data_IF_480834862820
#
_entry.id   IF_480834862820
#
_cell.length_a   1.000
_cell.length_b   1.000
_cell.length_c   1.000
_cell.angle_alpha   90.00
_cell.angle_beta   90.00
_cell.angle_gamma   90.00
#
_symmetry.space_group_name_H-M   'P 1'
#
loop_
_entity.id
_entity.type
_entity.pdbx_description
1 polymer ?
#
# COMPACT_ATOMS: atom_id res chain seq x y z
N UNK A 1 85.69 -100.89 -71.36
CA UNK A 1 86.98 -101.52 -71.03
C UNK A 1 87.91 -101.58 -69.73
N UNK A 2 87.87 -102.15 -69.00
CA UNK A 2 88.75 -102.83 -67.27
C UNK A 2 89.45 -101.39 -67.15
N UNK A 3 88.77 -101.03 -66.02
CA UNK A 3 90.22 -101.29 -65.09
C UNK A 3 89.39 -100.82 -63.70
N UNK A 4 89.35 -102.02 -62.98
CA UNK A 4 89.39 -102.53 -61.62
C UNK A 4 90.01 -101.35 -60.55
N UNK A 5 89.32 -100.62 -59.81
CA UNK A 5 89.74 -100.28 -58.19
C UNK A 5 89.08 -100.53 -57.60
N UNK A 6 88.90 -101.77 -56.24
CA UNK A 6 88.23 -102.01 -55.39
C UNK A 6 88.54 -101.09 -54.35
N UNK A 7 87.39 -100.24 -54.40
CA UNK A 7 87.31 -99.07 -53.68
C UNK A 7 86.78 -99.98 -51.86
N UNK A 8 87.73 -99.96 -51.59
CA UNK A 8 87.39 -100.71 -50.15
C UNK A 8 86.69 -100.78 -49.31
N UNK A 9 86.06 -101.38 -48.97
CA UNK A 9 84.74 -101.67 -47.74
C UNK A 9 85.58 -101.16 -46.88
N UNK A 10 85.06 -99.41 -46.61
CA UNK A 10 85.44 -98.69 -45.31
C UNK A 10 84.59 -99.33 -43.83
N UNK A 11 85.09 -99.54 -43.39
CA UNK A 11 84.99 -100.84 -42.02
C UNK A 11 83.55 -99.72 -41.56
N UNK A 12 82.39 -100.59 -41.71
CA UNK A 12 80.82 -100.00 -40.54
C UNK A 12 80.96 -98.54 -40.14
N UNK A 13 82.09 -99.08 -39.06
CA UNK A 13 82.67 -97.81 -38.22
C UNK A 13 82.64 -96.35 -38.25
N UNK A 14 83.77 -96.36 -39.91
CA UNK A 14 84.37 -95.36 -40.27
C UNK A 14 83.24 -94.76 -41.27
N UNK A 15 82.32 -95.40 -42.04
CA UNK A 15 81.03 -95.42 -42.78
C UNK A 15 80.59 -94.31 -41.96
N UNK A 16 79.72 -94.90 -40.66
CA UNK A 16 79.15 -94.36 -39.65
C UNK A 16 79.68 -92.97 -39.12
N UNK A 17 80.67 -92.76 -38.77
CA UNK A 17 81.66 -91.41 -38.56
C UNK A 17 81.37 -90.68 -39.16
N UNK A 18 81.33 -91.06 -40.87
CA UNK A 18 80.94 -89.82 -41.88
C UNK A 18 79.67 -89.67 -42.05
N UNK A 19 78.98 -90.43 -41.79
CA UNK A 19 77.24 -89.91 -41.71
C UNK A 19 77.16 -89.10 -40.49
N UNK A 20 77.74 -89.56 -39.27
CA UNK A 20 77.47 -88.52 -38.16
C UNK A 20 78.03 -86.98 -37.93
N UNK A 21 79.29 -87.09 -38.89
CA UNK A 21 79.77 -85.94 -39.29
C UNK A 21 79.18 -85.11 -40.15
N UNK A 22 78.50 -85.62 -41.37
CA UNK A 22 77.72 -84.85 -42.09
C UNK A 22 76.45 -84.22 -41.35
N UNK A 23 75.87 -85.12 -40.97
CA UNK A 23 75.00 -85.16 -39.96
C UNK A 23 74.59 -84.00 -38.87
N UNK A 24 75.60 -83.91 -38.24
CA UNK A 24 76.29 -82.94 -37.20
C UNK A 24 76.39 -81.82 -38.25
N UNK A 25 77.52 -81.93 -38.71
CA UNK A 25 77.75 -80.47 -39.94
C UNK A 25 76.34 -79.82 -40.73
N UNK A 26 74.73 -80.47 -41.00
CA UNK A 26 73.94 -80.06 -41.25
C UNK A 26 73.05 -79.73 -40.35
N UNK A 27 73.26 -80.59 -38.87
CA UNK A 27 72.78 -79.59 -37.95
C UNK A 27 73.09 -78.25 -37.32
N UNK A 28 74.38 -78.52 -37.41
CA UNK A 28 75.40 -76.65 -37.26
C UNK A 28 74.28 -76.00 -38.26
N UNK A 29 74.49 -76.07 -39.13
CA UNK A 29 74.23 -75.26 -40.03
C UNK A 29 72.34 -74.40 -40.05
N UNK A 30 71.77 -76.03 -39.33
CA UNK A 30 70.64 -75.70 -39.42
C UNK A 30 70.49 -74.71 -38.33
N UNK A 31 70.97 -75.21 -36.88
CA UNK A 31 71.00 -74.22 -35.76
C UNK A 31 71.30 -72.97 -36.22
N UNK A 32 72.59 -73.02 -37.21
CA UNK A 32 72.39 -71.41 -37.29
C UNK A 32 71.93 -70.68 -38.12
N UNK A 33 71.34 -71.25 -38.67
CA UNK A 33 70.05 -70.92 -39.43
C UNK A 33 68.41 -70.11 -38.65
N UNK A 34 68.90 -71.22 -37.54
CA UNK A 34 67.26 -70.88 -36.61
C UNK A 34 67.83 -69.82 -35.54
N UNK A 35 68.90 -69.92 -35.14
CA UNK A 35 69.33 -68.47 -34.10
C UNK A 35 69.45 -67.70 -34.98
N UNK A 36 70.09 -67.11 -36.31
CA UNK A 36 69.50 -65.85 -37.20
C UNK A 36 68.58 -65.58 -37.50
N UNK A 37 67.28 -66.73 -37.24
CA UNK A 37 65.81 -66.27 -37.54
C UNK A 37 64.99 -65.68 -36.18
N UNK A 38 65.82 -66.29 -35.21
CA UNK A 38 65.81 -65.80 -34.31
C UNK A 38 66.05 -64.81 -33.38
N UNK A 39 67.38 -64.23 -33.62
CA UNK A 39 67.95 -63.39 -33.87
C UNK A 39 66.85 -61.83 -34.56
N UNK A 40 67.03 -62.13 -35.69
CA UNK A 40 66.00 -61.37 -36.45
C UNK A 40 64.41 -60.91 -36.61
N UNK A 41 63.81 -62.07 -35.47
CA UNK A 41 62.54 -61.85 -34.76
C UNK A 41 62.51 -60.80 -33.60
N UNK A 42 63.95 -61.04 -33.14
CA UNK A 42 64.27 -60.26 -31.91
C UNK A 42 64.03 -58.74 -32.08
N UNK A 43 64.82 -59.05 -33.19
CA UNK A 43 65.20 -57.37 -33.32
C UNK A 43 64.34 -56.73 -33.93
N UNK A 44 62.93 -57.21 -34.79
CA UNK A 44 61.85 -57.03 -35.48
C UNK A 44 60.60 -56.24 -33.74
N UNK A 45 60.72 -57.21 -33.02
CA UNK A 45 60.02 -57.08 -31.34
C UNK A 45 60.69 -56.22 -30.97
N UNK A 46 61.80 -55.65 -30.86
CA UNK A 46 62.43 -54.69 -30.24
C UNK A 46 62.09 -53.30 -31.32
N UNK A 47 62.01 -53.65 -32.49
CA UNK A 47 61.84 -52.33 -32.74
C UNK A 47 60.11 -52.01 -32.50
N UNK A 48 59.49 -52.80 -32.75
CA UNK A 48 58.11 -52.53 -32.49
C UNK A 48 57.19 -52.30 -31.26
N UNK A 49 58.60 -52.52 -30.18
CA UNK A 49 58.40 -52.14 -28.60
C UNK A 49 58.84 -50.49 -28.91
N UNK A 50 59.45 -50.41 -29.41
CA UNK A 50 60.35 -48.88 -29.33
C UNK A 50 59.37 -47.80 -29.77
N UNK A 51 58.59 -48.19 -31.14
CA UNK A 51 57.30 -47.90 -31.89
C UNK A 51 56.16 -47.95 -31.19
N UNK A 52 55.87 -48.66 -30.34
CA UNK A 52 54.37 -48.80 -29.18
C UNK A 52 54.87 -47.48 -28.44
N UNK A 53 56.34 -47.57 -27.90
CA UNK A 53 56.70 -46.85 -26.41
C UNK A 53 56.27 -45.48 -26.87
N UNK A 54 57.14 -44.73 -27.96
CA UNK A 54 56.72 -43.49 -28.78
C UNK A 54 55.04 -43.26 -29.01
N UNK A 55 54.84 -43.92 -29.48
CA UNK A 55 53.13 -43.64 -29.93
C UNK A 55 52.73 -43.88 -28.26
N UNK A 56 52.79 -44.47 -27.06
CA UNK A 56 52.30 -44.45 -26.16
C UNK A 56 52.32 -42.86 -25.40
N UNK A 57 53.91 -42.29 -25.08
CA UNK A 57 54.27 -41.72 -25.16
C UNK A 57 53.49 -40.41 -25.50
N UNK A 58 53.62 -40.09 -26.58
CA UNK A 58 52.65 -39.22 -27.31
C UNK A 58 51.44 -39.51 -26.97
N UNK A 59 50.49 -40.44 -26.71
CA UNK A 59 49.06 -40.79 -26.47
C UNK A 59 49.01 -39.71 -25.10
N UNK A 60 50.02 -40.36 -24.06
CA UNK A 60 50.18 -40.01 -22.60
C UNK A 60 50.62 -38.28 -22.53
N UNK A 61 51.12 -37.51 -23.28
CA UNK A 61 51.04 -36.27 -23.10
C UNK A 61 50.14 -35.53 -23.70
N UNK A 62 49.45 -35.89 -24.40
CA UNK A 62 48.30 -35.28 -25.71
C UNK A 62 47.31 -35.71 -24.53
N UNK A 63 46.85 -36.87 -23.76
CA UNK A 63 45.89 -37.34 -22.68
C UNK A 63 46.39 -36.07 -21.16
N UNK A 64 47.45 -36.40 -20.83
CA UNK A 64 47.59 -35.40 -19.64
C UNK A 64 47.29 -33.34 -20.23
N UNK A 65 47.92 -32.90 -21.41
CA UNK A 65 47.16 -31.75 -22.27
C UNK A 65 46.20 -31.59 -22.22
N UNK A 66 44.67 -32.78 -22.20
CA UNK A 66 43.69 -32.30 -22.14
C UNK A 66 43.01 -32.43 -21.17
N UNK A 67 43.36 -33.23 -20.12
CA UNK A 67 42.86 -33.26 -18.72
C UNK A 67 43.15 -31.62 -17.99
N UNK A 68 44.53 -30.51 -18.65
CA UNK A 68 44.58 -29.74 -18.12
C UNK A 68 43.98 -28.70 -18.57
N UNK A 69 43.52 -28.77 -19.43
CA UNK A 69 42.77 -27.94 -20.18
C UNK A 69 41.08 -28.51 -20.16
N UNK A 70 40.88 -29.50 -19.37
CA UNK A 70 39.09 -29.80 -19.10
C UNK A 70 39.21 -29.35 -17.29
N UNK A 71 40.31 -29.28 -16.57
CA UNK A 71 40.67 -28.41 -15.19
C UNK A 71 40.13 -27.36 -15.17
N UNK A 72 41.41 -26.45 -16.54
CA UNK A 72 41.12 -25.11 -16.60
C UNK A 72 39.50 -24.74 -17.13
N UNK A 73 38.66 -25.09 -17.63
CA UNK A 73 37.09 -25.15 -18.55
C UNK A 73 35.96 -25.07 -17.17
N UNK A 74 36.61 -26.53 -16.19
CA UNK A 74 35.87 -26.42 -15.44
C UNK A 74 36.05 -25.16 -14.04
N UNK A 75 37.49 -24.62 -14.07
CA UNK A 75 37.16 -23.92 -13.21
C UNK A 75 36.66 -22.38 -13.35
N UNK A 76 36.96 -22.31 -15.07
CA UNK A 76 36.36 -21.30 -15.24
C UNK A 76 34.14 -21.22 -15.48
N UNK A 77 34.13 -22.38 -15.77
CA UNK A 77 32.40 -22.37 -15.68
C UNK A 77 32.06 -22.32 -14.30
N UNK A 78 32.72 -23.07 -13.00
CA UNK A 78 32.35 -22.69 -11.92
C UNK A 78 32.22 -20.91 -11.82
N UNK A 79 33.51 -20.63 -11.91
CA UNK A 79 33.38 -19.15 -11.17
C UNK A 79 32.31 -18.58 -12.54
N UNK A 80 31.65 -18.76 -13.78
CA UNK A 80 30.81 -18.55 -14.60
C UNK A 80 29.44 -18.43 -13.79
N UNK A 81 28.98 -19.61 -13.68
CA UNK A 81 28.07 -19.84 -12.78
C UNK A 81 28.07 -19.42 -11.06
N UNK A 82 28.41 -18.99 -10.08
CA UNK A 82 29.02 -17.93 -9.18
C UNK A 82 28.22 -16.66 -9.68
N UNK A 83 29.30 -16.46 -10.57
CA UNK A 83 28.78 -14.43 -11.03
C UNK A 83 27.25 -14.46 -11.30
N UNK A 84 26.84 -15.40 -12.49
CA UNK A 84 25.01 -15.62 -12.23
C UNK A 84 24.49 -15.77 -11.44
N UNK A 85 24.71 -16.72 -10.71
CA UNK A 85 23.93 -16.73 -9.00
C UNK A 85 24.01 -15.40 -8.45
N UNK A 86 25.15 -14.71 -8.39
CA UNK A 86 24.94 -13.39 -7.75
C UNK A 86 24.31 -12.42 -8.21
N UNK A 87 24.32 -12.14 -9.71
CA UNK A 87 23.76 -11.31 -10.37
C UNK A 87 21.92 -12.09 -10.78
N UNK A 88 21.61 -13.11 -10.55
CA UNK A 88 20.44 -13.32 -10.32
C UNK A 88 19.83 -13.53 -8.94
N UNK A 89 20.60 -13.49 -7.89
CA UNK A 89 20.22 -12.74 -6.38
C UNK A 89 20.00 -11.50 -6.29
N UNK A 90 20.76 -10.92 -7.24
CA UNK A 90 20.96 -9.29 -7.32
C UNK A 90 19.37 -8.59 -8.00
N UNK A 91 19.32 -9.25 -9.31
CA UNK A 91 18.12 -8.84 -10.13
C UNK A 91 16.39 -9.51 -9.30
N UNK A 92 16.35 -10.56 -8.48
CA UNK A 92 15.52 -10.87 -7.46
C UNK A 92 15.27 -9.52 -5.76
N UNK A 93 16.44 -9.30 -5.73
CA UNK A 93 16.07 -7.97 -4.80
C UNK A 93 15.42 -6.85 -5.64
N UNK A 94 16.20 -6.51 -6.94
CA UNK A 94 15.52 -4.76 -7.74
C UNK A 94 13.99 -5.55 -7.68
N UNK A 95 13.86 -7.00 -8.01
CA UNK A 95 12.37 -6.92 -8.70
C UNK A 95 11.44 -6.64 -7.32
N UNK A 96 11.93 -7.19 -5.87
CA UNK A 96 11.09 -7.15 -4.67
C UNK A 96 10.99 -5.62 -4.84
N UNK A 97 11.78 -4.46 -4.79
CA UNK A 97 12.28 -3.28 -4.85
C UNK A 97 11.05 -2.76 -5.29
N UNK A 98 11.14 -3.18 -6.98
CA UNK A 98 9.93 -2.94 -7.50
C UNK A 98 8.33 -3.45 -7.30
N UNK A 99 8.21 -4.26 -6.39
CA UNK A 99 6.92 -4.69 -6.00
C UNK A 99 6.55 -3.72 -4.96
N UNK A 100 7.67 -3.54 -3.94
CA UNK A 100 7.11 -2.70 -3.03
C UNK A 100 6.87 -1.33 -3.00
N UNK A 101 7.23 -0.97 -4.98
CA UNK A 101 7.13 0.63 -5.13
C UNK A 101 5.75 0.43 -5.60
N UNK A 102 5.49 -0.41 -6.12
CA UNK A 102 4.49 -0.35 -6.84
C UNK A 102 3.46 -0.48 -5.76
N UNK A 103 3.22 -1.14 -4.54
CA UNK A 103 2.57 -1.68 -3.72
C UNK A 103 2.07 0.10 -2.88
N UNK A 104 3.28 0.78 -2.80
CA UNK A 104 3.54 2.12 -2.29
C UNK A 104 2.58 3.19 -3.08
N UNK A 105 3.10 3.23 -4.60
CA UNK A 105 2.37 3.64 -5.70
C UNK A 105 0.39 3.44 -5.58
N UNK A 106 0.06 2.37 -5.80
CA UNK A 106 -1.06 1.72 -5.45
C UNK A 106 -1.81 2.68 -4.36
N UNK A 107 -1.37 2.19 -3.04
CA UNK A 107 -1.58 3.39 -1.84
C UNK A 107 -1.50 4.43 -2.00
N UNK A 108 -0.94 5.39 -2.62
CA UNK A 108 -1.03 6.47 -3.00
C UNK A 108 -1.69 7.24 -3.75
N UNK A 109 -1.64 6.85 -5.02
CA UNK A 109 -3.38 6.90 -6.24
C UNK A 109 -4.48 6.85 -5.26
N UNK A 110 -5.04 5.79 -4.40
CA UNK A 110 -6.14 5.65 -3.73
C UNK A 110 -6.04 6.69 -3.09
N UNK A 111 -5.56 7.10 -2.12
CA UNK A 111 -5.31 8.27 -0.72
C UNK A 111 -5.53 9.74 -1.64
N UNK A 112 -4.60 9.81 -3.31
CA UNK A 112 -5.02 10.56 -4.12
C UNK A 112 -6.51 11.12 -4.65
N UNK A 113 -7.08 9.93 -5.53
CA UNK A 113 -8.68 9.68 -5.50
C UNK A 113 -9.66 9.77 -4.32
N UNK A 114 -8.98 9.45 -3.11
CA UNK A 114 -9.97 9.53 -2.18
C UNK A 114 -9.64 10.98 -1.69
N UNK A 115 -8.87 11.99 -1.64
CA UNK A 115 -8.88 13.40 -1.42
C UNK A 115 -9.16 14.09 -2.44
N UNK A 116 -9.13 13.78 -3.69
CA UNK A 116 -9.95 14.45 -5.06
C UNK A 116 -11.75 14.37 -4.57
N UNK A 117 -11.78 13.34 -4.36
CA UNK A 117 -13.55 13.15 -4.40
C UNK A 117 -13.95 13.73 -2.83
N UNK A 118 -13.37 13.87 -1.90
CA UNK A 118 -13.63 15.22 -0.47
C UNK A 118 -13.32 16.18 -1.21
N UNK A 119 -12.42 16.78 -1.81
CA UNK A 119 -12.56 18.29 -2.59
C UNK A 119 -13.26 18.27 -3.16
N UNK A 120 -13.65 17.64 -4.23
CA UNK A 120 -15.11 17.99 -4.95
C UNK A 120 -16.10 18.22 -4.09
N UNK A 121 -16.47 17.35 -3.11
CA UNK A 121 -18.08 17.14 -2.69
C UNK A 121 -17.54 18.76 -1.47
N UNK A 122 -16.87 19.36 -1.20
CA UNK A 122 -16.53 20.31 -0.41
C UNK A 122 -16.49 21.32 -1.54
N UNK A 123 -16.26 21.91 -2.44
CA UNK A 123 -16.46 22.61 -3.44
C UNK A 123 -17.79 23.00 -3.33
N UNK A 124 -18.74 21.41 -3.88
CA UNK A 124 -20.20 21.46 -4.31
C UNK A 124 -20.96 22.05 -3.33
N UNK A 125 -20.78 21.66 -2.05
CA UNK A 125 -21.43 22.23 -0.61
C UNK A 125 -20.85 23.58 -0.69
N UNK A 126 -19.71 24.46 -0.80
CA UNK A 126 -19.23 25.62 -0.87
C UNK A 126 -20.04 26.74 -2.00
N UNK A 127 -20.55 25.93 -3.04
CA UNK A 127 -21.14 26.84 -3.85
C UNK A 127 -22.54 26.13 -3.44
N UNK A 128 -23.02 25.74 -3.00
CA UNK A 128 -24.38 25.29 -2.57
C UNK A 128 -24.53 26.27 -1.60
N UNK A 129 -23.96 26.61 -0.38
CA UNK A 129 -23.54 28.00 0.75
C UNK A 129 -23.57 29.15 0.04
N UNK A 130 -23.07 29.39 -1.06
CA UNK A 130 -22.55 30.82 -1.91
C UNK A 130 -24.11 31.12 -2.56
N UNK A 131 -25.03 29.94 -2.65
CA UNK A 131 -26.01 30.30 -3.61
C UNK A 131 -26.95 30.83 -2.47
N UNK A 132 -27.04 29.79 -1.50
CA UNK A 132 -28.42 30.32 -0.58
C UNK A 132 -27.53 31.73 0.09
N UNK A 133 -26.44 32.08 0.49
CA UNK A 133 -26.16 33.45 1.05
C UNK A 133 -26.65 34.58 0.07
N UNK A 134 -26.17 34.46 -1.38
CA UNK A 134 -26.89 35.18 -2.21
C UNK A 134 -28.14 35.48 -2.19
N UNK A 135 -29.15 34.55 -2.44
CA UNK A 135 -30.23 34.46 -2.05
C UNK A 135 -31.08 35.39 -0.37
N UNK A 136 -30.08 34.90 0.27
CA UNK A 136 -30.44 35.61 1.66
C UNK A 136 -30.20 37.21 2.05
N UNK A 137 -28.97 37.38 0.93
CA UNK A 137 -28.75 38.84 0.89
C UNK A 137 -29.27 39.61 -0.08
N UNK A 138 -30.06 38.96 -1.02
CA UNK A 138 -31.10 39.87 -1.94
C UNK A 138 -32.39 40.31 -1.35
N UNK A 139 -32.43 38.79 -0.43
CA UNK A 139 -34.48 39.04 0.73
C UNK A 139 -33.58 40.18 2.15
N UNK A 140 -32.74 40.48 2.02
CA UNK A 140 -32.28 41.50 3.28
C UNK A 140 -32.04 42.77 2.50
N UNK A 141 -32.26 42.59 1.53
CA UNK A 141 -32.03 43.98 0.83
C UNK A 141 -33.38 44.25 0.29
N UNK A 142 -34.15 43.66 0.13
CA UNK A 142 -35.55 43.71 -0.01
C UNK A 142 -35.97 44.14 1.20
N UNK A 143 -35.87 43.21 2.63
CA UNK A 143 -36.55 44.33 3.87
C UNK A 143 -35.83 45.38 4.25
N UNK A 144 -34.57 45.39 3.72
CA UNK A 144 -33.93 47.23 4.13
C UNK A 144 -35.21 48.32 3.50
N UNK A 145 -35.13 47.89 2.36
CA UNK A 145 -36.00 48.76 1.48
C UNK A 145 -37.38 48.85 1.94
N UNK A 146 -38.06 47.99 2.31
CA UNK A 146 -39.63 47.68 3.25
C UNK A 146 -39.30 48.88 4.50
N UNK A 147 -37.86 48.83 5.51
CA UNK A 147 -37.90 49.45 6.39
C UNK A 147 -37.76 50.94 6.38
N UNK A 148 -37.11 51.02 5.09
CA UNK A 148 -36.98 52.75 4.72
C UNK A 148 -38.27 53.03 3.96
N UNK A 149 -38.84 52.58 3.81
CA UNK A 149 -40.10 53.04 3.22
C UNK A 149 -41.13 52.91 4.33
N UNK A 150 -41.18 52.28 5.34
CA UNK A 150 -41.73 52.36 6.30
C UNK A 150 -41.23 53.35 7.09
N UNK A 151 -40.01 54.03 7.47
CA UNK A 151 -39.74 54.77 7.87
C UNK A 151 -39.96 55.81 7.46
N UNK A 152 -40.11 56.59 5.87
CA UNK A 152 -40.78 57.84 5.36
C UNK A 152 -42.16 58.07 5.97
N UNK A 153 -43.29 56.89 5.91
CA UNK A 153 -44.47 56.78 5.70
C UNK A 153 -44.86 57.08 7.30
N UNK A 154 -43.66 56.85 8.69
CA UNK A 154 -44.00 57.75 9.91
C UNK A 154 -43.25 58.50 10.17
N UNK A 155 -42.49 59.70 9.38
CA UNK A 155 -42.01 60.85 9.17
C UNK A 155 -42.94 61.69 8.67
N UNK A 156 -43.88 61.42 7.72
CA UNK A 156 -45.23 61.84 7.09
C UNK A 156 -45.83 61.82 8.07
N UNK A 157 -46.17 61.17 9.01
CA UNK A 157 -47.44 60.97 9.64
C UNK A 157 -46.98 61.58 11.07
N UNK A 158 -45.50 61.78 11.48
CA UNK A 158 -45.08 62.58 12.54
C UNK A 158 -45.41 63.99 12.28
N UNK A 159 -44.91 64.24 10.93
CA UNK A 159 -45.13 65.98 10.20
C UNK A 159 -47.08 66.36 10.43
N UNK A 160 -47.56 65.12 10.13
CA UNK A 160 -49.25 65.53 10.42
C UNK A 160 -49.67 65.70 11.32
N UNK A 161 -49.28 64.81 12.44
CA UNK A 161 -49.70 64.84 13.80
C UNK A 161 -49.42 66.67 14.16
N UNK A 162 -47.77 66.97 14.14
CA UNK A 162 -47.91 68.11 14.91
C UNK A 162 -48.61 69.39 14.05
N UNK A 163 -48.79 69.37 12.68
CA UNK A 163 -49.67 69.92 12.02
C UNK A 163 -51.48 70.16 12.72
N UNK A 164 -51.69 68.92 13.20
CA UNK A 164 -52.82 68.83 13.97
C UNK A 164 -52.70 69.12 15.46
N UNK A 165 -51.57 69.08 16.15
CA UNK A 165 -51.44 69.42 17.18
C UNK A 165 -51.43 71.01 17.42
N UNK A 166 -51.14 71.66 16.48
CA UNK A 166 -50.69 72.86 16.48
C UNK A 166 -52.05 73.91 16.08
N UNK A 167 -52.81 73.18 14.78
CA UNK A 167 -54.47 73.77 14.93
C UNK A 167 -55.21 73.45 15.83
N UNK A 168 -55.29 72.48 16.74
CA UNK A 168 -55.78 71.84 17.59
C UNK A 168 -54.97 72.96 19.22
N UNK A 169 -54.55 73.29 19.20
CA UNK A 169 -53.77 73.89 20.26
C UNK A 169 -54.19 75.66 19.92
N UNK A 170 -54.51 76.10 18.55
CA UNK A 170 -54.72 77.68 17.66
C UNK A 170 -57.02 77.58 18.15
N UNK A 171 -57.34 76.49 17.75
CA UNK A 171 -58.65 76.24 17.84
C UNK A 171 -59.17 76.22 19.45
N UNK A 172 -58.52 75.35 20.13
CA UNK A 172 -58.62 75.24 21.84
C UNK A 172 -57.98 77.23 21.95
N UNK A 173 -57.18 77.99 21.95
CA UNK A 173 -56.84 79.73 22.52
C UNK A 173 -58.33 80.14 21.75
N UNK A 174 -58.47 79.68 20.64
CA UNK A 174 -60.15 80.36 19.81
C UNK A 174 -61.08 80.42 20.31
N UNK A 175 -61.41 79.01 21.18
CA UNK A 175 -62.54 78.94 21.21
C UNK A 175 -62.66 79.78 23.02
N UNK A 176 -61.25 79.48 23.80
CA UNK A 176 -61.29 80.06 25.06
C UNK A 176 -61.23 81.64 24.93
N UNK A 177 -61.23 82.51 24.14
CA UNK A 177 -61.67 83.79 23.20
C UNK A 177 -62.93 83.71 23.09
N UNK A 178 -63.56 82.88 22.10
CA UNK A 178 -65.01 82.99 22.14
C UNK A 178 -65.82 82.51 23.09
N UNK A 179 -65.55 81.92 24.01
CA UNK A 179 -66.26 81.55 25.24
C UNK A 179 -65.81 82.94 26.43
N UNK A 180 -64.94 83.45 26.39
CA UNK A 180 -64.93 84.71 27.55
C UNK A 180 -65.42 85.56 26.46
N UNK A 181 -65.66 85.88 25.11
CA UNK A 181 -66.65 87.05 24.67
C UNK A 181 -67.96 86.72 25.06
N UNK A 182 -68.33 85.51 25.07
CA UNK A 182 -69.82 85.01 25.31
C UNK A 182 -70.34 85.04 26.69
N UNK A 183 -69.42 84.62 27.95
CA UNK A 183 -69.51 84.93 28.96
C UNK A 183 -69.79 86.68 29.79
N UNK A 184 -68.89 87.31 28.67
CA UNK A 184 -68.64 88.50 29.19
C UNK A 184 -70.43 89.23 28.13
N UNK A 185 -70.66 89.08 27.05
CA UNK A 185 -71.87 89.08 27.02
C UNK A 185 -73.11 88.86 27.25
N UNK A 186 -72.92 87.46 27.64
CA UNK A 186 -73.91 86.61 28.54
C UNK A 186 -74.14 87.65 30.21
N UNK A 187 -72.92 87.73 30.68
CA UNK A 187 -72.78 88.69 31.85
C UNK A 187 -73.31 90.17 31.89
N UNK A 188 -73.66 90.46 30.23
CA UNK A 188 -74.16 91.83 29.81
C UNK A 188 -75.18 91.94 29.82
N UNK A 189 -76.09 90.62 29.20
CA UNK A 189 -77.50 90.11 28.88
C UNK A 189 -78.30 89.40 30.12
N UNK A 190 -77.55 89.38 31.13
CA UNK A 190 -77.60 89.14 32.64
C UNK A 190 -79.10 89.60 33.69
N UNK A 191 -79.71 90.60 32.42
CA UNK A 191 -80.60 91.33 32.93
C UNK A 191 -82.11 90.73 32.12
N UNK A 192 -81.45 89.08 31.77
CA UNK A 192 -82.36 88.92 31.60
C UNK A 192 -81.85 87.13 31.59
N UNK A 193 -83.50 86.42 32.16
CA UNK A 193 -83.57 85.08 32.63
C UNK A 193 -84.01 84.15 31.09
N UNK A 194 -83.21 83.22 30.51
CA UNK A 194 -83.14 82.24 29.93
C UNK A 194 -82.74 81.06 29.69
N UNK A 195 -82.81 80.28 30.25
CA UNK A 195 -81.84 78.59 30.59
C UNK A 195 -81.32 78.02 29.17
N UNK A 196 -80.85 78.43 28.06
CA UNK A 196 -80.97 77.80 26.78
C UNK A 196 -79.38 76.38 26.41
N UNK A 197 -78.89 77.03 26.92
CA UNK A 197 -77.31 76.91 27.14
C UNK A 197 -77.29 75.48 28.22
N UNK A 198 -78.19 75.62 29.31
CA UNK A 198 -78.31 73.86 29.99
C UNK A 198 -78.70 72.75 29.37
N UNK A 199 -79.66 73.10 27.74
CA UNK A 199 -80.31 72.07 26.79
C UNK A 199 -78.93 71.70 25.75
N UNK A 200 -78.34 72.20 25.57
CA UNK A 200 -76.96 72.53 24.53
C UNK A 200 -76.18 71.41 25.04
N UNK A 201 -75.66 71.28 26.25
CA UNK A 201 -74.85 70.76 27.13
C UNK A 201 -75.41 69.02 27.56
N UNK A 202 -76.23 68.63 27.36
CA UNK A 202 -77.61 67.76 27.35
C UNK A 202 -76.91 66.79 25.67
N UNK A 203 -77.29 67.43 24.96
CA UNK A 203 -76.84 67.05 23.46
C UNK A 203 -75.70 66.75 23.17
N UNK A 204 -74.70 66.62 23.89
CA UNK A 204 -73.80 66.01 23.45
C UNK A 204 -73.66 64.44 23.93
N UNK A 205 -74.55 64.35 24.40
CA UNK A 205 -75.06 62.76 23.91
C UNK A 205 -74.74 61.50 23.83
N UNK A 206 -75.32 60.59 24.39
CA UNK A 206 -74.75 59.30 24.60
C UNK A 206 -74.41 58.08 23.29
N UNK A 207 -74.72 58.59 22.43
CA UNK A 207 -74.63 58.54 21.08
C UNK A 207 -73.20 57.86 20.74
N UNK A 208 -72.44 59.07 21.09
CA UNK A 208 -71.08 59.05 20.41
C UNK A 208 -69.77 58.44 21.59
N UNK A 209 -70.59 57.90 22.96
CA UNK A 209 -69.83 56.94 23.63
C UNK A 209 -70.15 56.08 23.55
N UNK A 210 -71.55 55.48 23.20
CA UNK A 210 -71.45 53.96 22.32
C UNK A 210 -70.97 53.43 21.14
N UNK A 211 -70.80 54.59 20.14
CA UNK A 211 -69.75 54.17 19.09
C UNK A 211 -68.56 53.74 19.44
N UNK A 212 -67.76 54.35 20.48
CA UNK A 212 -66.68 54.50 20.91
C UNK A 212 -66.48 53.50 21.73
N UNK A 213 -67.37 53.17 22.31
CA UNK A 213 -67.29 51.96 23.31
C UNK A 213 -67.14 50.75 22.28
N UNK A 214 -68.16 50.35 21.07
CA UNK A 214 -68.45 49.44 20.24
C UNK A 214 -67.18 49.14 19.35
N UNK A 215 -66.04 50.45 19.05
CA UNK A 215 -64.80 50.21 17.96
C UNK A 215 -63.75 49.72 19.33
N UNK A 216 -63.91 50.27 20.66
CA UNK A 216 -62.69 49.81 21.51
C UNK A 216 -63.16 48.36 21.41
N UNK A 217 -64.42 47.59 22.37
CA UNK A 217 -64.26 46.59 22.16
C UNK A 217 -64.38 45.26 20.95
N UNK A 218 -64.29 45.85 19.61
CA UNK A 218 -63.75 45.33 18.32
C UNK A 218 -62.17 45.51 18.76
N UNK A 219 -61.82 45.76 19.07
CA UNK A 219 -59.74 46.04 18.91
C UNK A 219 -59.26 45.39 20.38
N UNK A 220 -59.83 45.49 20.80
CA UNK A 220 -59.63 44.08 22.49
C UNK A 220 -60.39 43.11 22.01
N UNK A 221 -60.79 42.82 21.06
CA UNK A 221 -61.27 41.56 20.30
C UNK A 221 -60.15 41.08 19.47
N UNK A 222 -59.66 41.95 18.91
CA UNK A 222 -58.23 42.04 17.45
C UNK A 222 -57.21 41.33 18.65
N UNK A 223 -56.76 42.18 19.60
CA UNK A 223 -56.08 42.61 20.99
C UNK A 223 -55.75 40.78 21.23
N UNK A 224 -56.99 39.74 21.38
CA UNK A 224 -57.07 38.71 22.28
C UNK A 224 -56.90 37.78 20.81
N UNK A 225 -57.14 37.81 19.69
CA UNK A 225 -56.98 36.91 18.37
C UNK A 225 -55.23 36.89 18.69
N UNK A 226 -54.68 38.60 18.30
CA UNK A 226 -53.15 38.53 18.02
C UNK A 226 -52.36 38.13 19.21
N UNK A 227 -52.47 37.64 21.06
CA UNK A 227 -51.93 37.23 21.79
C UNK A 227 -52.04 35.58 21.59
N UNK A 228 -52.97 35.01 21.42
CA UNK A 228 -53.50 33.73 21.01
C UNK A 228 -52.24 32.86 19.79
N UNK A 229 -52.30 33.94 18.39
CA UNK A 229 -51.73 33.54 17.52
C UNK A 229 -49.89 33.39 18.44
N UNK A 230 -49.88 34.64 18.62
CA UNK A 230 -48.87 34.74 19.22
C UNK A 230 -47.75 33.41 20.04
N UNK A 231 -49.15 32.68 20.79
CA UNK A 231 -49.31 32.04 22.11
C UNK A 231 -48.65 30.86 21.40
N UNK A 232 -49.71 30.38 20.31
CA UNK A 232 -49.32 29.29 19.19
C UNK A 232 -47.59 29.02 18.46
N UNK A 233 -47.51 30.55 17.70
CA UNK A 233 -46.31 30.47 17.40
C UNK A 233 -45.04 30.37 17.98
N UNK A 234 -45.14 30.87 19.29
CA UNK A 234 -44.18 30.65 20.55
C UNK A 234 -44.09 29.35 20.86
N UNK A 235 -45.17 28.18 21.18
CA UNK A 235 -45.07 26.86 21.03
C UNK A 235 -44.44 26.14 20.55
N UNK A 236 -44.77 26.54 18.94
CA UNK A 236 -43.92 26.27 17.52
C UNK A 236 -42.72 26.28 18.10
N UNK A 237 -42.33 27.15 18.40
CA UNK A 237 -41.38 27.89 17.62
C UNK A 237 -39.88 27.30 18.94
N UNK A 238 -41.08 26.73 20.28
CA UNK A 238 -39.95 26.30 21.52
C UNK A 238 -40.04 24.80 21.35
N UNK A 239 -41.07 23.73 20.45
CA UNK A 239 -41.02 22.81 19.87
C UNK A 239 -40.00 22.67 18.92
N UNK A 240 -40.09 23.18 17.86
CA UNK A 240 -38.84 23.49 16.63
C UNK A 240 -37.61 23.46 17.59
N UNK A 241 -37.61 24.63 18.90
CA UNK A 241 -35.98 24.55 19.28
C UNK A 241 -35.60 22.99 19.92
N UNK A 242 -36.12 22.31 20.71
CA UNK A 242 -36.36 21.36 21.38
C UNK A 242 -36.14 20.07 19.81
N UNK A 243 -36.31 20.04 18.93
CA UNK A 243 -36.50 19.08 18.33
C UNK A 243 -34.78 18.97 17.58
N UNK A 244 -34.44 20.40 17.01
CA UNK A 244 -33.36 20.56 16.89
C UNK A 244 -32.20 20.75 17.84
N UNK A 245 -32.29 20.90 19.01
CA UNK A 245 -31.56 20.21 20.04
C UNK A 245 -31.33 18.88 20.33
N UNK A 246 -32.35 18.33 19.93
CA UNK A 246 -32.67 16.68 20.03
C UNK A 246 -31.80 15.95 19.05
N UNK A 247 -31.67 16.74 18.20
CA UNK A 247 -30.66 16.05 16.61
C UNK A 247 -29.41 16.28 17.05
N UNK A 248 -29.05 17.58 17.57
CA UNK A 248 -27.73 17.93 17.70
C UNK A 248 -26.73 16.82 19.05
N UNK A 249 -27.50 16.37 19.83
CA UNK A 249 -26.99 15.79 20.47
C UNK A 249 -27.18 14.15 20.13
N UNK A 250 -28.13 13.67 18.95
CA UNK A 250 -27.92 12.38 17.98
C UNK A 250 -26.37 12.53 17.85
N UNK A 251 -26.20 13.50 16.89
CA UNK A 251 -24.83 13.67 16.21
C UNK A 251 -23.53 13.97 17.08
N UNK A 252 -24.07 14.52 18.08
CA UNK A 252 -22.77 14.60 18.97
C UNK A 252 -22.76 13.18 19.52
N UNK A 253 -23.73 12.25 19.76
CA UNK A 253 -23.55 10.42 20.55
C UNK A 253 -22.61 9.81 19.11
N UNK A 254 -23.43 10.16 17.99
CA UNK A 254 -22.60 9.33 16.78
C UNK A 254 -20.90 9.69 16.78
N UNK A 255 -20.93 11.04 16.62
CA UNK A 255 -19.21 11.75 16.73
C UNK A 255 -18.48 10.70 17.37
N UNK A 256 -19.09 10.94 18.77
CA UNK A 256 -18.08 10.19 20.24
C UNK A 256 -17.87 8.75 19.89
N UNK A 257 -19.11 7.87 19.19
CA UNK A 257 -18.84 6.64 19.22
C UNK A 257 -18.07 6.41 18.00
N UNK A 258 -17.90 6.79 17.15
CA UNK A 258 -16.65 7.43 15.93
C UNK A 258 -15.68 7.14 16.34
N UNK A 259 -15.33 8.82 16.99
CA UNK A 259 -14.01 8.84 18.00
C UNK A 259 -13.37 7.36 18.89
N UNK A 260 -14.15 6.80 19.09
CA UNK A 260 -13.95 5.76 20.16
C UNK A 260 -13.53 5.01 19.19
N UNK A 261 -14.16 4.39 17.93
CA UNK A 261 -13.83 3.66 17.03
C UNK A 261 -12.18 3.63 16.06
N UNK A 262 -12.27 4.78 15.65
CA UNK A 262 -11.05 5.68 15.21
C UNK A 262 -10.18 5.27 16.18
N UNK A 263 -9.64 5.49 17.21
CA UNK A 263 -8.78 5.29 18.39
C UNK A 263 -8.54 3.63 18.54
N UNK A 264 -9.63 2.56 18.56
CA UNK A 264 -9.52 1.60 18.49
C UNK A 264 -8.62 0.88 17.20
N UNK A 265 -9.11 1.81 15.91
CA UNK A 265 -8.29 1.58 14.81
C UNK A 265 -6.78 2.30 14.79
N UNK A 266 -6.57 2.81 15.58
CA UNK A 266 -5.37 3.58 15.78
C UNK A 266 -4.00 2.83 16.48
N UNK A 267 -4.79 2.23 17.59
CA UNK A 267 -3.81 1.41 18.26
C UNK A 267 -4.06 0.21 17.89
N UNK A 268 -4.80 -0.94 16.89
CA UNK A 268 -4.30 -2.04 16.09
C UNK A 268 -3.27 -1.68 15.08
N UNK A 269 -3.42 -0.36 14.23
CA UNK A 269 -2.42 0.13 13.71
C UNK A 269 -1.43 -0.04 14.41
N UNK A 270 -1.28 0.83 15.29
CA UNK A 270 0.51 1.11 15.90
C UNK A 270 0.48 -0.80 16.24
N UNK A 271 -0.09 -1.44 17.03
CA UNK A 271 0.10 -3.00 17.27
C UNK A 271 0.97 -3.34 16.08
N UNK A 272 0.06 -3.87 15.21
CA UNK A 272 0.55 -4.17 13.69
C UNK A 272 2.00 -3.73 13.43
N UNK A 273 2.44 -2.31 12.85
CA UNK A 273 3.87 -1.66 13.14
C UNK A 273 4.73 -2.42 14.29
N UNK A 274 4.10 -2.57 15.27
CA UNK A 274 5.18 -2.91 16.34
C UNK A 274 5.54 -4.22 15.85
N UNK A 275 4.28 -5.11 15.28
CA UNK A 275 4.53 -6.44 15.08
C UNK A 275 5.26 -6.36 14.22
N UNK A 276 5.48 -5.43 12.64
CA UNK A 276 6.56 -5.25 11.54
C UNK A 276 7.60 -5.00 11.97
N UNK A 277 8.17 -4.38 13.05
CA UNK A 277 9.19 -3.99 13.53
C UNK A 277 10.06 -4.95 14.18
N UNK A 278 9.39 -5.91 14.95
CA UNK A 278 9.85 -6.85 15.75
C UNK A 278 10.23 -7.80 14.66
N UNK A 279 8.83 -8.47 13.21
CA UNK A 279 9.49 -9.34 12.00
C UNK A 279 10.60 -8.89 11.59
N UNK A 280 10.72 -7.75 11.18
CA UNK A 280 12.20 -7.30 10.33
C UNK A 280 13.17 -7.34 10.95
N UNK A 281 13.72 -7.48 12.35
CA UNK A 281 15.10 -7.30 13.01
C UNK A 281 14.72 -9.03 13.38
N UNK A 282 13.83 -9.50 13.54
CA UNK A 282 13.80 -10.91 13.42
C UNK A 282 14.20 -11.61 12.02
N UNK A 283 13.83 -10.98 11.00
CA UNK A 283 14.43 -11.01 9.37
C UNK A 283 16.20 -11.13 9.02
N UNK A 284 16.61 -9.84 9.72
CA UNK A 284 18.11 -9.01 10.26
C UNK A 284 19.02 -9.98 10.80
N UNK A 285 18.24 -10.33 11.65
CA UNK A 285 19.16 -11.24 12.35
C UNK A 285 19.07 -13.14 11.51
N UNK A 286 17.99 -13.60 10.87
CA UNK A 286 18.38 -14.61 10.17
C UNK A 286 19.10 -14.33 8.99
N UNK A 287 19.22 -12.93 8.16
CA UNK A 287 19.89 -12.71 7.10
C UNK A 287 21.53 -12.72 7.94
N UNK A 288 21.58 -12.07 8.83
CA UNK A 288 22.86 -12.20 9.28
C UNK A 288 23.67 -13.79 10.05
N UNK A 289 22.97 -14.58 10.04
CA UNK A 289 22.96 -16.02 10.50
C UNK A 289 23.37 -16.36 8.93
N UNK A 290 22.37 -15.93 8.52
CA UNK A 290 22.57 -16.92 6.96
C UNK A 290 24.36 -16.23 5.89
N UNK A 291 24.16 -15.38 6.17
CA UNK A 291 25.72 -14.63 5.67
C UNK A 291 26.94 -15.14 6.55
N UNK A 292 26.61 -15.12 7.96
CA UNK A 292 27.97 -15.70 8.70
C UNK A 292 28.06 -17.79 7.89
N UNK A 293 26.84 -18.00 7.98
CA UNK A 293 26.66 -19.83 7.45
C UNK A 293 27.69 -19.72 6.30
N UNK A 294 27.34 -18.95 5.15
CA UNK A 294 27.67 -18.56 3.67
C UNK A 294 29.45 -17.87 4.24
N UNK A 295 29.83 -16.95 4.91
CA UNK A 295 30.67 -17.04 5.12
C UNK A 295 31.99 -18.21 5.97
N UNK A 296 31.40 -18.87 6.59
CA UNK A 296 32.04 -20.25 7.31
C UNK A 296 32.10 -21.47 5.78
N UNK A 297 31.41 -21.59 5.10
CA UNK A 297 31.33 -22.38 3.96
C UNK A 297 32.43 -21.89 2.79
N UNK A 298 32.75 -20.51 2.26
CA UNK A 298 33.87 -19.96 2.08
C UNK A 298 34.90 -20.04 2.30
N UNK A 299 35.10 -20.11 4.04
CA UNK A 299 36.61 -19.94 4.88
C UNK A 299 36.74 -21.91 4.83
N UNK A 300 35.51 -22.47 4.69
CA UNK A 300 36.30 -24.35 4.84
C UNK A 300 36.49 -24.66 3.57
N UNK A 301 36.09 -23.88 2.40
CA UNK A 301 36.44 -24.10 1.12
C UNK A 301 38.09 -23.43 0.93
N UNK A 302 37.92 -22.82 1.43
CA UNK A 302 39.75 -21.79 0.97
C UNK A 302 40.61 -22.88 2.26
N UNK A 303 40.16 -23.18 3.68
CA UNK A 303 40.33 -24.24 4.34
C UNK A 303 40.97 -25.52 3.71
N UNK A 304 40.23 -25.81 2.57
CA UNK A 304 40.45 -27.04 1.98
C UNK A 304 41.34 -27.36 1.02
N UNK A 305 42.41 -26.50 0.97
CA UNK A 305 43.44 -26.39 -0.12
C UNK A 305 44.79 -26.51 0.37
N UNK A 306 44.89 -27.19 1.91
CA UNK A 306 46.24 -27.28 2.54
C UNK A 306 46.28 -28.24 3.25
N UNK A 307 45.34 -29.43 3.02
CA UNK A 307 46.29 -30.71 3.48
C UNK A 307 45.82 -32.10 3.01
N UNK A 308 46.32 -32.70 2.78
CA UNK A 308 46.22 -33.98 1.67
C UNK A 308 45.69 -34.92 2.41
N UNK A 309 44.10 -34.86 3.27
CA UNK A 309 44.28 -36.49 3.71
C UNK A 309 42.39 -36.98 2.60
N UNK A 310 42.44 -37.24 1.61
CA UNK A 310 41.48 -38.16 0.68
C UNK A 310 40.85 -39.71 1.68
N UNK A 311 40.13 -38.55 2.72
CA UNK A 311 39.49 -39.67 3.70
C UNK A 311 37.76 -39.95 2.67
N UNK A 312 38.12 -41.07 2.62
CA UNK A 312 36.72 -41.94 1.00
C UNK A 312 35.68 -41.57 2.29
N UNK A 313 34.53 -40.70 1.50
CA UNK A 313 33.13 -40.21 2.12
C UNK A 313 32.19 -41.57 2.60
N UNK A 314 33.00 -42.71 1.89
CA UNK A 314 32.17 -44.56 1.89
C UNK A 314 32.78 -44.74 3.35
N UNK A 315 34.08 -44.04 3.88
CA UNK A 315 34.65 -44.65 4.67
C UNK A 315 34.38 -44.31 6.47
N UNK A 316 33.81 -42.78 6.07
CA UNK A 316 32.89 -41.96 7.63
C UNK A 316 32.18 -42.42 7.78
N UNK A 317 32.43 -42.60 9.33
CA UNK A 317 31.92 -43.32 10.53
C UNK A 317 29.92 -43.45 10.59
N UNK A 318 29.56 -41.93 9.94
CA UNK A 318 28.22 -41.68 9.73
C UNK A 318 27.46 -42.09 8.95
N UNK A 319 28.14 -42.11 7.58
CA UNK A 319 27.89 -43.09 6.10
C UNK A 319 27.56 -45.00 6.88
N UNK A 320 28.38 -45.25 7.36
CA UNK A 320 28.56 -46.64 8.34
C UNK A 320 26.94 -46.57 8.74
N UNK A 321 26.55 -45.92 10.04
CA UNK A 321 25.65 -45.75 10.37
C UNK A 321 24.57 -45.48 9.46
N UNK A 322 24.27 -44.92 8.66
CA UNK A 322 23.10 -44.51 7.55
C UNK A 322 23.07 -45.80 7.01
N UNK A 323 23.66 -46.57 6.17
CA UNK A 323 23.55 -47.33 5.62
C UNK A 323 22.91 -48.99 6.60
N UNK A 324 24.03 -49.21 7.73
CA UNK A 324 23.30 -49.89 8.85
C UNK A 324 21.78 -49.86 9.58
N UNK A 325 21.62 -48.51 9.35
CA UNK A 325 19.82 -48.43 10.14
C UNK A 325 18.92 -48.51 8.79
N UNK A 326 19.53 -48.19 7.38
CA UNK A 326 18.53 -48.24 6.26
C UNK A 326 18.36 -50.04 6.14
N UNK A 327 19.67 -50.68 6.38
CA UNK A 327 19.28 -52.00 6.03
C UNK A 327 18.67 -52.90 7.05
N UNK A 328 18.73 -51.92 8.21
CA UNK A 328 18.18 -52.74 9.96
C UNK A 328 16.58 -52.41 9.35
N UNK A 329 16.02 -50.94 8.69
CA UNK A 329 14.73 -50.85 8.43
C UNK A 329 14.04 -51.90 7.17
N UNK A 330 14.93 -52.37 6.02
CA UNK A 330 14.54 -52.96 4.87
C UNK A 330 14.23 -54.51 5.18
N UNK A 331 15.32 -55.01 6.46
CA UNK A 331 15.06 -56.26 7.26
C UNK A 331 14.17 -56.56 8.05
N UNK A 332 13.38 -55.36 8.75
CA UNK A 332 11.91 -55.09 9.43
C UNK A 332 10.61 -54.96 8.45
N UNK A 333 11.26 -54.42 7.80
CA UNK A 333 10.29 -54.19 6.40
C UNK A 333 10.02 -55.53 5.61
N UNK A 334 10.62 -56.27 5.32
CA UNK A 334 10.74 -57.43 4.90
C UNK A 334 10.46 -58.50 5.74
N UNK A 335 10.24 -58.93 6.90
CA UNK A 335 9.59 -59.57 7.58
C UNK A 335 8.44 -59.31 8.24
N UNK A 336 7.63 -58.50 8.09
CA UNK A 336 6.24 -58.00 7.80
C UNK A 336 6.09 -59.03 6.36
#
# INVERSE_FOLDING_TARGET
>A
MSAAAKAQDLDPLLKDLTEKKLSFKRSVVSLAAELKDVRNRLASQEESFAREARTREVAESKAKSMEEEVERLQICLQSKDEQLRLSSCSTEQYLKELDDLRSQLSITRETAEASAASAQSAQSQCLSLLKELNEKNASLKEHENRVNKLEEQLDLLQKNLEARELSQRQLKDEVVRIEREIMHAVAKAGDNKDCELRRILAEVSPKNFENISKHLNAKDEEIARLRDEIRILSAHFKHKTKELESQLEKHRRADQELKKRVLKLEFCLQESRSQMRKLQRMGERRDKALKELRDQLAVKQQNGLGSGDKQNFWESSGFKFIVSMSMLALVIIAKR
#
